data_IF_408032974521
#
_entry.id   IF_408032974521
#
_cell.length_a   1.000
_cell.length_b   1.000
_cell.length_c   1.000
_cell.angle_alpha   90.00
_cell.angle_beta   90.00
_cell.angle_gamma   90.00
#
_symmetry.space_group_name_H-M   'P 1'
#
loop_
_entity.id
_entity.type
_entity.pdbx_description
1 polymer ?
#
# COMPACT_ATOMS: atom_id res chain seq x y z
N UNK A 1 18.33 -0.29 -16.33
CA UNK A 1 17.39 -0.99 -15.75
C UNK A 1 17.79 -0.12 -14.63
N UNK A 2 18.83 0.23 -13.95
CA UNK A 2 18.95 1.40 -12.20
C UNK A 2 18.32 2.98 -12.70
N UNK A 3 18.25 3.21 -13.72
CA UNK A 3 17.65 4.56 -14.21
C UNK A 3 15.91 4.32 -13.85
N UNK A 4 15.09 3.32 -14.31
CA UNK A 4 14.08 2.72 -14.49
C UNK A 4 13.75 2.72 -13.04
N UNK A 5 14.60 1.91 -12.07
CA UNK A 5 14.11 1.84 -10.19
C UNK A 5 14.80 2.67 -9.87
N UNK A 6 15.59 3.71 -10.56
CA UNK A 6 15.31 5.24 -9.45
C UNK A 6 14.37 6.24 -9.85
N UNK A 7 13.90 5.89 -11.24
CA UNK A 7 12.51 7.06 -11.37
C UNK A 7 11.68 6.25 -10.33
N UNK A 8 11.31 5.14 -10.47
CA UNK A 8 10.41 4.40 -10.18
C UNK A 8 10.13 4.81 -8.56
N UNK A 9 11.44 4.43 -8.12
CA UNK A 9 11.59 4.60 -6.37
C UNK A 9 11.58 6.30 -6.27
N UNK A 10 11.35 7.01 -7.17
CA UNK A 10 11.35 8.42 -7.12
C UNK A 10 9.70 8.69 -6.79
N UNK A 11 8.80 8.11 -8.10
CA UNK A 11 7.50 8.40 -8.50
C UNK A 11 7.25 7.67 -6.70
N UNK A 12 7.22 6.73 -6.41
CA UNK A 12 6.34 5.62 -5.20
C UNK A 12 6.99 6.50 -4.37
N UNK A 13 7.90 7.20 -3.81
CA UNK A 13 8.23 8.21 -2.88
C UNK A 13 7.46 9.25 -2.65
N UNK A 14 6.99 9.89 -3.82
CA UNK A 14 6.00 11.31 -4.03
C UNK A 14 4.92 10.96 -3.59
N UNK A 15 4.40 9.65 -4.11
CA UNK A 15 3.12 9.24 -3.54
C UNK A 15 3.03 8.76 -2.26
N UNK A 16 3.87 8.45 -1.56
CA UNK A 16 3.75 8.06 -0.40
C UNK A 16 3.90 9.56 0.99
N UNK A 17 4.90 10.28 0.58
CA UNK A 17 5.09 11.32 1.04
C UNK A 17 3.67 12.57 1.04
N UNK A 18 2.63 12.45 -0.56
CA UNK A 18 1.39 12.80 -0.68
C UNK A 18 0.44 12.46 0.38
N UNK A 19 0.57 11.24 -0.02
CA UNK A 19 -0.32 10.20 0.81
C UNK A 19 -0.29 10.59 2.39
N UNK A 20 1.09 10.47 3.13
CA UNK A 20 1.02 10.34 4.20
C UNK A 20 0.50 11.70 5.34
N UNK A 21 0.54 12.71 3.97
CA UNK A 21 0.23 14.03 3.96
C UNK A 21 -0.91 14.01 4.61
N UNK A 22 -1.69 14.02 3.83
CA UNK A 22 -3.03 13.47 3.11
C UNK A 22 -3.87 12.96 4.53
N UNK A 23 -3.18 12.01 4.97
CA UNK A 23 -3.84 11.11 5.90
C UNK A 23 -3.68 11.82 7.20
N UNK A 24 -2.59 11.95 7.01
CA UNK A 24 -2.15 12.89 8.85
C UNK A 24 -2.67 14.12 9.25
N UNK A 25 -3.34 14.92 7.76
CA UNK A 25 -4.32 16.04 8.06
C UNK A 25 -5.60 15.51 8.13
N UNK A 26 -5.97 14.45 7.41
CA UNK A 26 -7.35 14.40 7.74
C UNK A 26 -7.66 13.73 8.84
N UNK A 27 -6.71 12.93 9.64
CA UNK A 27 -6.86 12.13 10.83
C UNK A 27 -6.73 13.46 12.05
N UNK A 28 -5.59 14.08 11.57
CA UNK A 28 -5.39 15.21 12.52
C UNK A 28 -6.60 16.07 12.76
N UNK A 29 -7.39 16.53 11.85
CA UNK A 29 -9.06 16.75 12.01
C UNK A 29 -9.78 16.34 12.82
N UNK A 30 -9.87 14.62 12.65
CA UNK A 30 -10.67 14.14 13.48
C UNK A 30 -10.18 14.08 15.06
N UNK A 31 -9.05 14.11 15.34
CA UNK A 31 -8.42 14.07 16.71
C UNK A 31 -8.77 15.54 17.35
N UNK A 32 -8.71 16.66 16.49
CA UNK A 32 -8.86 17.92 17.06
C UNK A 32 -10.11 18.00 17.41
N UNK A 33 -11.28 17.34 16.53
CA UNK A 33 -12.53 17.56 17.20
C UNK A 33 -13.15 16.58 18.00
N UNK A 34 -12.04 15.42 18.67
CA UNK A 34 -12.29 14.63 19.38
C UNK A 34 -12.93 12.82 18.74
N UNK A 35 -13.32 13.36 17.20
CA UNK A 35 -13.80 12.13 16.63
C UNK A 35 -12.78 10.89 16.80
N UNK A 36 -11.74 11.33 16.99
CA UNK A 36 -10.67 9.80 16.71
C UNK A 36 -9.84 10.30 17.81
N UNK A 37 -9.36 8.84 18.69
CA UNK A 37 -8.70 9.26 19.89
C UNK A 37 -7.95 9.67 20.05
N UNK A 38 -7.01 10.64 20.51
CA UNK A 38 -5.19 11.26 20.60
C UNK A 38 -3.96 10.45 21.28
N UNK A 39 -4.63 9.61 21.71
CA UNK A 39 -3.38 8.05 21.73
C UNK A 39 -3.53 7.23 20.46
N UNK A 40 -4.75 7.14 20.04
CA UNK A 40 -4.43 6.51 18.40
C UNK A 40 -4.02 7.17 17.78
N UNK A 41 -4.21 8.77 17.64
CA UNK A 41 -3.79 9.59 16.37
C UNK A 41 -1.81 9.51 16.76
N UNK A 42 -1.13 9.80 18.11
CA UNK A 42 -0.09 9.49 18.16
C UNK A 42 0.90 8.42 17.79
N UNK A 43 0.05 7.24 17.89
CA UNK A 43 0.27 6.25 17.31
C UNK A 43 0.48 5.61 15.61
N UNK A 44 -0.80 6.53 15.15
CA UNK A 44 -1.19 6.87 13.54
C UNK A 44 0.23 7.54 13.76
N UNK A 45 0.38 8.88 13.73
CA UNK A 45 1.53 9.73 13.41
C UNK A 45 2.82 9.23 12.76
N UNK A 46 3.27 7.83 14.17
CA UNK A 46 4.48 7.23 14.24
C UNK A 46 4.40 6.28 13.49
N UNK A 47 3.86 5.37 13.14
CA UNK A 47 3.79 4.74 12.64
C UNK A 47 3.60 5.28 10.75
N UNK A 48 2.79 6.03 10.64
CA UNK A 48 2.85 6.75 9.26
C UNK A 48 4.45 7.20 8.42
N UNK A 49 5.40 8.13 9.84
CA UNK A 49 6.32 8.57 9.16
C UNK A 49 7.28 8.22 9.63
N UNK A 50 7.66 6.95 10.32
CA UNK A 50 8.84 6.49 10.73
C UNK A 50 8.90 6.03 9.63
N UNK A 51 8.12 4.82 9.24
CA UNK A 51 8.87 4.14 7.64
C UNK A 51 9.13 5.00 6.76
N UNK A 52 8.64 6.07 6.49
CA UNK A 52 8.25 7.09 5.74
C UNK A 52 10.34 7.19 5.64
N UNK A 53 11.06 8.33 7.14
CA UNK A 53 12.11 8.52 7.03
C UNK A 53 12.78 7.37 7.25
N UNK A 54 12.92 6.24 7.53
CA UNK A 54 13.71 5.01 7.07
C UNK A 54 13.98 4.67 5.53
N UNK A 55 12.63 4.88 5.01
CA UNK A 55 13.28 4.83 3.39
C UNK A 55 13.83 5.79 2.93
N UNK A 56 13.68 7.08 3.52
CA UNK A 56 15.02 8.57 3.15
C UNK A 56 16.30 7.86 3.73
N UNK A 57 16.30 7.45 4.57
CA UNK A 57 17.29 7.39 5.31
C UNK A 57 17.96 6.15 4.27
N UNK A 58 17.25 5.13 3.61
CA UNK A 58 18.30 4.54 2.93
C UNK A 58 18.35 4.53 1.18
N UNK A 59 17.41 5.77 0.61
CA UNK A 59 17.99 6.63 -0.11
C UNK A 59 19.65 7.08 0.21
N UNK A 60 19.87 7.63 1.14
CA UNK A 60 20.85 8.30 1.22
C UNK A 60 21.88 7.42 1.34
N UNK A 61 22.26 5.29 1.92
CA UNK A 61 22.75 4.82 2.40
C UNK A 61 22.97 4.17 0.75
N UNK A 62 21.93 3.94 0.54
CA UNK A 62 22.11 2.87 -0.36
C UNK A 62 21.82 3.29 -2.18
N UNK A 63 21.36 4.55 -2.27
CA UNK A 63 21.29 5.55 -3.26
C UNK A 63 20.05 5.16 -3.85
N UNK A 64 19.39 5.75 -4.88
CA UNK A 64 18.08 6.04 -5.41
C UNK A 64 17.67 4.84 -6.01
N UNK A 65 18.57 4.10 -6.97
CA UNK A 65 18.36 2.76 -7.35
C UNK A 65 17.74 1.56 -6.24
N UNK A 66 17.83 1.35 -5.41
CA UNK A 66 17.92 0.22 -4.01
C UNK A 66 16.33 -0.36 -4.31
N UNK A 67 16.73 -1.51 -3.89
CA UNK A 67 15.73 -2.54 -4.28
C UNK A 67 14.98 -2.52 -3.13
N UNK A 68 15.60 -2.12 -1.72
CA UNK A 68 15.39 -2.21 -0.46
C UNK A 68 14.34 -1.12 0.17
N UNK A 69 14.14 0.09 -0.96
CA UNK A 69 13.15 0.62 -0.73
C UNK A 69 11.53 0.83 -1.08
N UNK A 70 11.54 -0.01 -1.91
CA UNK A 70 10.11 -0.54 -2.31
C UNK A 70 9.96 -1.60 -0.87
N UNK A 71 11.13 -2.63 -0.26
CA UNK A 71 10.57 -3.40 0.63
C UNK A 71 9.83 -2.45 1.76
N UNK A 72 10.81 -1.67 2.27
CA UNK A 72 10.86 -0.50 3.20
C UNK A 72 9.51 0.18 3.39
N UNK A 73 9.03 0.45 1.74
CA UNK A 73 7.68 1.23 1.87
C UNK A 73 6.41 0.08 1.81
N UNK A 74 6.24 -0.99 1.14
CA UNK A 74 5.38 -1.78 1.25
C UNK A 74 5.06 -2.94 2.83
N UNK A 75 6.23 -2.59 3.45
CA UNK A 75 6.42 -3.07 4.98
C UNK A 75 6.10 -2.02 5.61
N UNK A 76 6.40 -1.18 6.03
CA UNK A 76 6.16 0.00 6.38
C UNK A 76 4.59 1.00 6.39
N UNK A 77 4.45 0.90 5.18
CA UNK A 77 3.00 1.16 4.50
C UNK A 77 1.97 0.51 5.50
N UNK A 78 2.03 -1.63 4.75
CA UNK A 78 1.37 -2.04 5.18
C UNK A 78 1.21 -2.52 7.17
N UNK A 79 2.14 -1.87 7.67
CA UNK A 79 2.10 -2.25 9.18
C UNK A 79 1.35 -0.61 9.64
N UNK A 80 1.24 0.30 9.08
CA UNK A 80 0.78 1.53 8.92
C UNK A 80 -0.79 1.19 8.87
N UNK A 81 -1.40 0.95 7.14
CA UNK A 81 -2.39 0.94 6.49
C UNK A 81 -3.12 0.07 7.86
N UNK A 82 -2.48 -1.36 8.08
CA UNK A 82 -3.34 -2.26 8.94
C UNK A 82 -3.86 -1.63 10.61
N UNK A 83 -2.74 -0.71 10.99
CA UNK A 83 -3.26 -0.43 12.56
C UNK A 83 -4.17 0.54 11.69
N UNK A 84 -4.49 1.58 10.93
CA UNK A 84 -5.47 2.27 10.36
C UNK A 84 -6.79 1.64 10.12
N UNK A 85 -6.51 0.49 9.17
CA UNK A 85 -7.99 -0.35 9.06
C UNK A 85 -8.42 -1.20 10.19
N UNK A 86 -7.79 -1.57 10.88
CA UNK A 86 -8.39 -1.81 12.23
C UNK A 86 -9.01 -0.59 13.30
N UNK A 87 -8.46 0.50 13.56
CA UNK A 87 -8.91 1.14 14.37
C UNK A 87 -10.01 2.39 13.64
N UNK A 88 -9.78 2.51 12.54
CA UNK A 88 -10.74 3.66 11.87
C UNK A 88 -12.07 2.56 12.02
N UNK A 89 -13.30 3.47 11.84
CA UNK A 89 -14.78 3.47 11.70
C UNK A 89 -15.56 3.21 10.29
N UNK A 90 -14.43 4.39 9.39
CA UNK A 90 -14.91 4.03 7.99
C UNK A 90 -14.66 2.95 7.88
N UNK A 91 -15.56 1.75 6.18
CA UNK A 91 -15.94 0.62 5.60
C UNK A 91 -14.80 0.74 4.62
N UNK A 92 -14.45 1.82 3.98
CA UNK A 92 -13.90 2.24 2.61
C UNK A 92 -12.47 2.30 3.02
N UNK A 93 -11.91 2.31 4.23
CA UNK A 93 -10.49 2.86 4.73
C UNK A 93 -9.53 1.66 3.42
N UNK A 94 -9.79 0.31 3.58
CA UNK A 94 -9.62 -0.72 3.13
C UNK A 94 -8.47 -0.28 1.95
N UNK A 95 -9.29 1.02 0.82
CA UNK A 95 -8.70 1.25 0.00
C UNK A 95 -7.57 2.53 -0.14
N UNK A 96 -7.27 3.01 1.08
CA UNK A 96 -5.69 3.88 1.47
C UNK A 96 -4.74 3.41 1.23
N UNK A 97 -4.94 1.50 0.55
CA UNK A 97 -3.55 1.44 -0.06
C UNK A 97 -3.47 1.49 -1.64
N UNK A 98 -4.33 1.05 -1.92
CA UNK A 98 -4.21 0.86 -3.52
C UNK A 98 -4.04 1.62 -4.47
N UNK A 99 -4.06 3.51 -3.56
CA UNK A 99 -2.83 4.30 -5.08
C UNK A 99 -1.66 3.67 -5.07
N UNK A 100 -0.86 3.20 -3.29
CA UNK A 100 0.21 2.97 -3.81
C UNK A 100 1.02 1.86 -4.24
N UNK A 101 -0.09 0.76 -4.23
CA UNK A 101 -0.07 -0.33 -5.02
C UNK A 101 -0.39 -0.19 -6.37
N UNK A 102 -1.07 0.54 -6.65
CA UNK A 102 -1.23 0.96 -8.39
C UNK A 102 0.30 1.02 -8.62
N UNK A 103 0.52 2.07 -8.31
CA UNK A 103 1.94 2.79 -8.71
C UNK A 103 3.13 1.73 -8.48
N UNK A 104 3.20 0.99 -8.01
CA UNK A 104 4.25 -0.44 -7.76
C UNK A 104 4.24 -1.06 -9.05
N UNK A 105 3.09 -1.04 -9.77
CA UNK A 105 2.89 -1.83 -11.13
C UNK A 105 4.16 -1.27 -11.62
N UNK A 106 5.08 -0.18 -11.47
CA UNK A 106 6.02 0.62 -12.52
C UNK A 106 7.10 -0.51 -12.13
N UNK A 107 7.32 -1.07 -10.83
CA UNK A 107 8.50 -2.38 -10.84
C UNK A 107 8.70 -3.24 -11.79
N UNK A 108 7.44 -3.21 -12.70
CA UNK A 108 7.37 -4.42 -13.15
C UNK A 108 7.86 -6.20 -12.77
N UNK A 109 7.38 -6.21 -11.43
CA UNK A 109 8.06 -7.49 -10.88
C UNK A 109 6.85 -8.46 -10.54
N UNK A 110 6.84 -9.17 -11.35
CA UNK A 110 5.38 -9.68 -10.80
C UNK A 110 5.19 -10.74 -9.54
N UNK A 111 6.16 -11.32 -9.09
CA UNK A 111 6.14 -11.94 -8.24
C UNK A 111 6.19 -10.80 -6.57
N UNK A 112 6.78 -10.22 -6.87
CA UNK A 112 6.79 -9.00 -5.47
C UNK A 112 5.66 -8.24 -6.00
N UNK A 113 4.38 -8.18 -6.84
CA UNK A 113 3.24 -7.60 -6.64
C UNK A 113 2.35 -8.87 -6.64
N UNK A 114 2.43 -9.77 -6.52
CA UNK A 114 1.66 -11.52 -5.83
C UNK A 114 2.27 -11.32 -4.28
N UNK A 115 3.35 -11.17 -3.98
CA UNK A 115 3.49 -10.96 -2.59
C UNK A 115 2.92 -9.96 -1.78
N UNK A 116 2.96 -8.69 -2.40
CA UNK A 116 2.16 -7.73 -2.02
C UNK A 116 0.54 -7.91 -2.00
N UNK A 117 0.08 -8.61 -2.78
CA UNK A 117 -1.15 -9.37 -2.65
C UNK A 117 -1.71 -10.26 -1.85
N UNK A 118 -1.28 -10.76 -1.66
CA UNK A 118 -0.92 -11.90 -0.26
C UNK A 118 -1.33 -11.19 0.98
N UNK A 119 0.21 -10.18 0.89
CA UNK A 119 0.02 -9.37 2.42
C UNK A 119 -1.18 -8.40 2.69
N UNK A 120 -1.58 -7.84 1.56
CA UNK A 120 -2.50 -7.23 1.74
C UNK A 120 -3.85 -7.73 2.31
N UNK A 121 -4.12 -9.37 1.52
CA UNK A 121 -5.55 -9.63 1.68
C UNK A 121 -5.32 -9.86 3.28
N UNK A 122 -4.25 -10.70 3.61
CA UNK A 122 -3.88 -11.30 5.10
C UNK A 122 -4.47 -9.67 5.82
N UNK A 123 -3.92 -8.67 5.72
CA UNK A 123 -4.34 -7.51 6.54
C UNK A 123 -5.70 -7.12 6.55
N UNK A 124 -6.52 -7.27 5.25
CA UNK A 124 -7.60 -6.80 5.83
C UNK A 124 -8.12 -8.11 6.48
N UNK A 125 -8.08 -9.30 6.16
CA UNK A 125 -8.73 -10.44 7.23
C UNK A 125 -8.47 -10.49 8.40
N UNK A 126 -7.11 -9.82 8.85
CA UNK A 126 -7.14 -9.89 10.46
C UNK A 126 -7.38 -8.12 10.51
N UNK A 127 -7.68 -7.28 10.02
CA UNK A 127 -8.98 -6.39 10.67
C UNK A 127 -10.21 -6.72 10.48
N UNK A 128 -11.09 -7.83 9.60
CA UNK A 128 -11.93 -8.04 9.90
C UNK A 128 -12.56 -8.84 10.68
N UNK A 129 -11.29 -9.98 11.32
CA UNK A 129 -11.84 -10.71 12.24
C UNK A 129 -11.61 -10.12 13.26
N UNK A 130 -10.37 -9.14 13.29
CA UNK A 130 -10.45 -8.10 14.88
C UNK A 130 -11.87 -7.10 14.84
N UNK A 131 -12.35 -6.53 14.05
CA UNK A 131 -13.82 -6.06 13.99
C UNK A 131 -15.19 -6.76 14.25
N UNK A 132 -15.31 -8.28 14.18
CA UNK A 132 -15.73 -9.39 14.41
C UNK A 132 -15.85 -9.87 15.58
N UNK A 133 -14.79 -9.79 15.95
CA UNK A 133 -14.60 -10.62 17.42
C UNK A 133 -13.85 -9.65 18.52
N UNK A 134 -13.81 -8.58 18.11
CA UNK A 134 -13.37 -7.36 19.40
C UNK A 134 -14.36 -6.48 19.61
N UNK A 135 -14.56 -5.53 18.45
CA UNK A 135 -15.56 -4.85 18.10
C UNK A 135 -16.73 -4.78 18.40
N UNK A 136 -17.15 -6.12 18.06
CA UNK A 136 -18.45 -6.71 17.83
C UNK A 136 -19.48 -6.62 16.68
N UNK A 137 -18.82 -6.09 15.79
CA UNK A 137 -19.06 -5.83 14.35
C UNK A 137 -19.52 -6.79 13.46
N UNK A 138 -20.84 -7.47 13.62
CA UNK A 138 -21.41 -8.63 13.22
C UNK A 138 -23.02 -8.52 12.60
N UNK A 139 -23.41 -6.90 12.14
CA UNK A 139 -24.58 -6.93 11.10
C UNK A 139 -24.37 -7.27 9.97
N UNK A 140 -25.43 -7.86 9.36
CA UNK A 140 -25.73 -8.10 8.60
C UNK A 140 -24.93 -7.16 6.85
N UNK A 141 -24.75 -5.62 7.22
CA UNK A 141 -24.24 -4.80 6.59
C UNK A 141 -22.34 -4.80 6.91
N UNK A 142 -21.76 -5.24 7.95
CA UNK A 142 -20.36 -5.46 8.17
C UNK A 142 -20.04 -6.63 7.63
N UNK A 143 -20.95 -7.95 7.50
CA UNK A 143 -20.87 -9.22 7.04
C UNK A 143 -20.45 -8.92 5.56
N UNK A 144 -21.52 -7.84 4.72
CA UNK A 144 -21.39 -7.73 3.47
C UNK A 144 -20.02 -6.58 2.91
N UNK A 145 -19.81 -5.67 4.29
CA UNK A 145 -18.41 -5.34 3.50
C UNK A 145 -17.20 -5.78 4.02
N UNK A 146 -17.26 -7.03 4.35
CA UNK A 146 -15.65 -7.80 4.81
C UNK A 146 -15.80 -8.96 3.40
N UNK A 147 -16.89 -9.49 3.05
CA UNK A 147 -17.05 -10.04 1.33
C UNK A 147 -16.77 -9.08 0.24
N UNK A 148 -16.90 -8.04 0.23
CA UNK A 148 -16.58 -6.79 -0.73
C UNK A 148 -14.91 -6.22 -0.63
N UNK A 149 -14.55 -6.28 0.43
CA UNK A 149 -13.40 -5.49 0.93
C UNK A 149 -12.24 -6.76 0.09
N UNK A 150 -12.46 -7.77 0.86
CA UNK A 150 -11.48 -9.25 -0.10
C UNK A 150 -11.96 -8.98 -1.51
N UNK A 151 -12.92 -9.41 -2.15
CA UNK A 151 -13.19 -9.54 -3.57
C UNK A 151 -12.77 -8.01 -4.50
N UNK A 152 -12.93 -7.36 -3.79
CA UNK A 152 -12.03 -5.87 -4.20
C UNK A 152 -10.61 -6.51 -4.42
N UNK A 153 -10.41 -6.47 -3.47
CA UNK A 153 -8.94 -6.26 -3.14
C UNK A 153 -7.59 -7.60 -4.10
N UNK A 154 -8.82 -8.64 -3.83
CA UNK A 154 -8.35 -9.83 -5.31
C UNK A 154 -8.57 -9.36 -6.39
N UNK A 155 -9.83 -8.58 -6.93
CA UNK A 155 -9.70 -8.49 -8.42
C UNK A 155 -8.53 -7.25 -8.65
N UNK A 156 -8.43 -6.60 -7.92
CA UNK A 156 -7.70 -5.44 -8.19
C UNK A 156 -5.52 -5.81 -8.60
N UNK A 157 -5.58 -6.95 -7.26
CA UNK A 157 -4.41 -7.40 -7.29
C UNK A 157 -4.26 -8.65 -8.77
N UNK A 158 -5.09 -9.11 -8.90
CA UNK A 158 -5.32 -9.76 -10.59
C UNK A 158 -4.60 -9.31 -11.27
N UNK A 159 -5.74 -7.56 -11.23
CA UNK A 159 -5.24 -7.13 -12.82
C UNK A 159 -4.15 -6.29 -12.69
N UNK A 160 -3.31 -6.12 -11.26
CA UNK A 160 -2.43 -5.11 -11.42
C UNK A 160 -1.11 -6.59 -11.95
N UNK A 161 -1.38 -8.08 -11.59
CA UNK A 161 -0.23 -8.70 -11.93
C UNK A 161 -0.19 -9.34 -13.98
N UNK A 162 -1.38 -9.15 -13.93
CA UNK A 162 -1.93 -9.10 -15.10
C UNK A 162 -1.18 -8.27 -16.25
N UNK A 163 -1.33 -6.55 -15.81
CA UNK A 163 -0.89 -5.55 -16.34
C UNK A 163 0.57 -5.21 -16.34
N UNK A 164 1.15 -6.02 -15.49
CA UNK A 164 3.25 -6.09 -15.34
C UNK A 164 2.95 -7.47 -16.24
N UNK A 165 2.42 -8.49 -16.10
CA UNK A 165 2.74 -9.51 -17.14
C UNK A 165 2.84 -9.06 -18.91
N UNK A 166 1.72 -8.35 -19.24
CA UNK A 166 1.46 -7.64 -20.27
C UNK A 166 2.17 -6.62 -20.66
N UNK A 167 2.85 -5.65 -19.70
CA UNK A 167 3.62 -4.74 -19.94
C UNK A 167 5.52 -5.77 -20.31
N UNK A 168 5.84 -6.42 -19.06
CA UNK A 168 6.52 -7.15 -19.72
C UNK A 168 7.43 -8.00 -20.87
N UNK A 169 5.70 -8.59 -21.68
CA UNK A 169 5.76 -9.56 -22.64
C UNK A 169 6.13 -8.32 -23.89
N UNK A 170 5.02 -7.43 -23.64
CA UNK A 170 5.31 -6.07 -25.16
C UNK A 170 6.82 -5.77 -25.25
N UNK A 171 7.37 -5.53 -23.67
CA UNK A 171 8.93 -5.18 -23.53
C UNK A 171 9.77 -6.18 -24.35
N UNK A 172 9.86 -7.05 -24.02
CA UNK A 172 10.27 -8.55 -24.59
C UNK A 172 9.94 -8.49 -26.31
N UNK A 173 8.88 -8.23 -26.79
CA UNK A 173 8.46 -7.98 -27.81
C UNK A 173 9.14 -7.08 -28.87
N UNK A 174 8.89 -5.87 -28.11
CA UNK A 174 9.95 -4.64 -28.55
C UNK A 174 11.69 -4.69 -28.37
N UNK A 175 11.89 -5.25 -27.41
CA UNK A 175 13.73 -5.46 -27.26
C UNK A 175 13.84 -7.07 -28.67
N UNK A 176 12.83 -7.83 -29.26
CA UNK A 176 12.92 -8.37 -30.10
C UNK A 176 13.14 -8.28 -31.18
N UNK A 177 12.23 -7.25 -31.86
CA UNK A 177 11.86 -6.63 -33.07
C UNK A 177 13.44 -5.42 -33.19
N UNK A 178 13.86 -4.74 -32.23
CA UNK A 178 15.02 -4.02 -32.10
C UNK A 178 16.48 -5.01 -32.57
N UNK A 179 16.08 -6.14 -32.35
CA UNK A 179 17.32 -6.96 -32.26
C UNK A 179 17.51 -7.03 -33.49
N UNK A 180 16.39 -7.60 -34.26
CA UNK A 180 16.42 -8.23 -35.58
C UNK A 180 16.30 -7.08 -36.66
N UNK A 181 16.39 -5.94 -36.45
CA UNK A 181 16.16 -4.96 -37.22
C UNK A 181 18.38 -4.83 -37.42
#
# INVERSE_FOLDING_TARGET
ANVFKAKANIKARRIWLVFSLLLTANYGTDAANGIYPKSSYIIFVALCWIPFFIGELFFRIKGKATDAYRLCLVIGYGIFYTFVICTTDSPISFTYILPVMSLLVLYKNKKFMINCGIANVLSVIVSDVYRYVVLGCRSDADMKNYQLQVACLLLCYICYVMSIRHLNESDGALNGSIKAD
#
